data_IF_128043613185
#
_entry.id   IF_128043613185
#
_cell.length_a   1.000
_cell.length_b   1.000
_cell.length_c   1.000
_cell.angle_alpha   90.00
_cell.angle_beta   90.00
_cell.angle_gamma   90.00
#
_symmetry.space_group_name_H-M   'P 1'
#
loop_
_entity.id
_entity.type
_entity.pdbx_description
1 polymer ?
#
# COMPACT_ATOMS: atom_id res chain seq x y z
N UNK A 1 -2.54 1.62 12.21
CA UNK A 1 -4.44 2.05 12.23
C UNK A 1 -3.67 3.52 12.69
N UNK A 2 -4.49 3.94 12.11
CA UNK A 2 -4.57 5.79 11.97
C UNK A 2 -5.84 6.16 10.92
N UNK A 3 -5.97 7.90 11.24
CA UNK A 3 -6.74 8.73 10.80
C UNK A 3 -6.69 9.43 9.61
N UNK A 4 -4.60 9.10 9.46
CA UNK A 4 -4.54 9.71 8.28
C UNK A 4 -3.96 11.10 8.22
N UNK A 5 -3.68 11.66 9.10
CA UNK A 5 -4.55 13.25 9.44
C UNK A 5 -2.92 13.77 9.56
N UNK A 6 -2.03 14.24 9.18
CA UNK A 6 -0.90 14.93 9.37
C UNK A 6 -0.95 16.45 9.72
N UNK A 7 -0.47 16.43 11.12
CA UNK A 7 -0.72 17.68 12.01
C UNK A 7 0.94 18.24 12.45
N UNK A 8 1.91 17.56 12.44
CA UNK A 8 3.31 17.98 12.45
C UNK A 8 4.04 17.49 12.32
N UNK A 9 3.85 16.97 11.11
CA UNK A 9 5.22 15.43 10.84
C UNK A 9 6.48 16.62 10.48
N UNK A 10 7.67 15.93 10.96
CA UNK A 10 8.77 16.03 10.55
C UNK A 10 9.24 16.04 9.37
N UNK A 11 8.47 14.88 8.71
CA UNK A 11 8.70 14.42 7.08
C UNK A 11 7.64 15.12 6.14
N UNK A 12 8.06 15.40 5.00
CA UNK A 12 6.50 15.52 4.27
C UNK A 12 6.44 14.17 3.55
N UNK A 13 4.91 13.88 3.49
CA UNK A 13 4.40 13.14 2.36
C UNK A 13 5.55 12.40 1.09
N UNK A 14 6.45 13.17 0.46
CA UNK A 14 7.20 12.90 -0.78
C UNK A 14 8.39 12.11 0.22
N UNK A 15 9.12 12.44 0.93
CA UNK A 15 10.13 11.91 2.04
C UNK A 15 9.21 10.61 2.42
N UNK A 16 8.15 10.56 3.40
CA UNK A 16 7.51 9.47 3.58
C UNK A 16 7.37 8.37 2.56
N UNK A 17 6.81 8.58 1.28
CA UNK A 17 6.82 8.04 0.16
C UNK A 17 7.73 7.24 -0.25
N UNK A 18 9.05 8.08 -0.39
CA UNK A 18 10.45 7.34 -0.60
C UNK A 18 10.98 6.54 0.16
N UNK A 19 11.06 6.96 1.82
CA UNK A 19 11.37 5.86 2.75
C UNK A 19 10.35 4.79 2.55
N UNK A 20 9.20 4.29 2.00
CA UNK A 20 8.43 3.07 2.50
C UNK A 20 9.23 2.37 0.40
N UNK A 21 9.51 2.93 0.12
CA UNK A 21 9.89 2.31 -1.16
C UNK A 21 11.13 2.01 -1.05
N UNK A 22 11.82 2.40 -0.08
CA UNK A 22 13.24 2.17 0.15
C UNK A 22 13.50 1.13 1.04
N UNK A 23 12.24 0.68 2.52
CA UNK A 23 12.08 0.08 3.17
C UNK A 23 11.70 -1.35 2.74
N UNK A 24 11.68 -1.65 1.56
CA UNK A 24 10.62 -3.58 1.13
C UNK A 24 9.72 -3.59 2.18
N UNK A 25 8.99 -2.86 3.01
CA UNK A 25 7.80 -3.52 3.78
C UNK A 25 6.48 -3.37 3.64
N UNK A 26 6.32 -4.63 3.48
CA UNK A 26 4.56 -4.28 2.91
C UNK A 26 3.54 -3.56 4.14
N UNK A 27 2.99 -2.69 3.80
CA UNK A 27 2.10 -1.65 4.35
C UNK A 27 0.31 -2.08 4.61
N UNK A 28 -0.23 -2.52 5.89
CA UNK A 28 -1.58 -2.34 5.60
C UNK A 28 -2.07 -1.63 6.94
N UNK A 29 -3.05 -0.64 6.32
CA UNK A 29 -3.72 0.47 7.00
C UNK A 29 -4.68 0.03 7.74
N UNK A 30 -5.59 0.46 8.46
CA UNK A 30 -7.02 0.17 8.81
C UNK A 30 -7.19 1.85 9.71
N UNK A 31 -8.19 2.12 8.92
CA UNK A 31 -8.17 3.71 9.29
C UNK A 31 -9.76 3.89 9.94
N UNK A 32 -9.99 4.72 10.53
CA UNK A 32 -11.47 5.30 11.50
C UNK A 32 -11.35 6.80 11.73
N UNK A 33 -12.10 6.94 11.01
CA UNK A 33 -12.79 7.94 10.77
C UNK A 33 -13.82 8.40 11.75
N UNK A 34 -13.92 9.98 11.99
CA UNK A 34 -14.98 10.29 12.44
C UNK A 34 -16.08 11.04 11.37
N UNK A 35 -17.15 10.91 11.77
CA UNK A 35 -18.23 11.09 10.40
C UNK A 35 -18.05 12.91 10.14
N UNK A 36 -17.45 13.73 10.52
CA UNK A 36 -17.07 14.88 10.39
C UNK A 36 -15.46 14.78 10.16
N UNK A 37 -14.80 15.70 9.26
CA UNK A 37 -13.37 15.91 9.26
C UNK A 37 -13.34 17.50 9.08
N UNK A 38 -12.95 17.85 10.86
CA UNK A 38 -12.46 19.47 10.98
C UNK A 38 -11.53 20.07 10.36
N UNK A 39 -10.46 19.27 9.85
CA UNK A 39 -9.57 19.73 9.55
C UNK A 39 -9.33 18.86 8.26
N UNK A 40 -8.62 20.14 7.13
CA UNK A 40 -8.10 19.53 5.73
C UNK A 40 -7.19 18.21 5.61
N UNK A 41 -6.08 18.54 6.71
CA UNK A 41 -5.27 17.15 7.08
C UNK A 41 -6.19 15.76 6.73
N UNK A 42 -6.88 15.52 7.89
CA UNK A 42 -8.09 14.44 8.37
C UNK A 42 -8.57 14.21 7.08
N UNK A 43 -9.23 15.53 6.23
CA UNK A 43 -9.71 14.94 5.20
C UNK A 43 -9.24 14.19 4.04
N UNK A 44 -7.90 14.30 3.48
CA UNK A 44 -7.03 13.82 3.10
C UNK A 44 -6.05 12.70 3.49
N UNK A 45 -6.21 12.23 4.82
CA UNK A 45 -5.60 11.61 5.50
C UNK A 45 -6.01 10.24 5.09
N UNK A 46 -7.47 9.66 4.55
CA UNK A 46 -7.49 8.55 3.74
C UNK A 46 -7.00 8.22 2.55
N UNK A 47 -6.45 9.33 1.80
CA UNK A 47 -6.05 9.20 0.80
C UNK A 47 -4.64 8.55 0.65
N UNK A 48 -4.05 9.67 1.73
CA UNK A 48 -2.57 9.59 2.09
C UNK A 48 -2.09 8.07 2.34
N UNK A 49 -3.16 7.19 3.30
CA UNK A 49 -2.92 6.34 3.78
C UNK A 49 -3.03 4.95 2.84
N UNK A 50 -4.06 5.40 2.29
CA UNK A 50 -4.31 4.45 0.82
C UNK A 50 -2.83 4.64 -0.19
N UNK A 51 -2.64 5.85 -0.68
CA UNK A 51 -1.48 5.87 -1.05
C UNK A 51 -0.06 5.30 -0.60
N UNK A 52 0.37 5.41 0.69
CA UNK A 52 1.30 4.46 1.35
C UNK A 52 1.56 3.06 1.37
N UNK A 53 0.05 2.45 1.48
CA UNK A 53 -0.11 0.96 1.18
C UNK A 53 0.17 0.56 -0.02
N UNK A 54 -0.53 1.70 -1.05
CA UNK A 54 -0.48 0.83 -2.17
C UNK A 54 0.61 0.89 -3.02
N UNK A 55 2.07 1.92 -2.69
CA UNK A 55 3.16 1.57 -3.06
C UNK A 55 3.95 0.27 -2.91
N UNK A 56 3.44 -0.57 -1.35
CA UNK A 56 4.05 -1.79 -1.29
C UNK A 56 3.38 -2.55 -1.79
N UNK A 57 2.45 -2.70 -2.38
CA UNK A 57 1.31 -3.73 -2.66
C UNK A 57 0.13 -4.44 -1.09
N UNK A 58 -0.23 -3.52 -0.54
CA UNK A 58 -1.05 -3.51 1.04
C UNK A 58 -2.03 -3.15 0.26
N UNK A 59 -3.01 -2.68 1.81
CA UNK A 59 -4.25 -1.85 1.21
C UNK A 59 -4.68 -0.87 2.55
N UNK A 60 -5.46 -0.12 2.35
CA UNK A 60 -6.02 0.87 3.40
C UNK A 60 -7.80 -0.10 3.40
N UNK A 61 -7.82 -0.52 4.48
CA UNK A 61 -9.11 -0.55 5.23
C UNK A 61 -9.75 0.79 5.99
N UNK A 62 -11.33 0.61 5.91
CA UNK A 62 -11.57 1.93 6.56
C UNK A 62 -12.55 1.05 7.58
N UNK A 63 -12.98 1.18 8.61
CA UNK A 63 -14.27 1.35 9.43
C UNK A 63 -14.65 2.03 10.01
N UNK A 64 -16.12 1.90 10.38
CA UNK A 64 -17.20 2.87 11.02
C UNK A 64 -17.21 2.20 12.49
N UNK A 65 -17.34 0.59 12.70
CA UNK A 65 -17.70 0.48 13.55
C UNK A 65 -16.26 -0.08 14.41
N UNK A 66 -15.31 0.23 15.33
CA UNK A 66 -13.78 -0.35 16.16
C UNK A 66 -14.41 -1.70 15.98
N UNK A 67 -15.23 -2.35 16.44
CA UNK A 67 -15.88 -3.64 16.44
C UNK A 67 -15.57 -4.46 15.66
N UNK A 68 -15.32 -4.27 14.20
CA UNK A 68 -14.88 -4.51 12.81
C UNK A 68 -13.35 -4.89 12.64
N UNK A 69 -12.28 -4.30 13.83
CA UNK A 69 -10.80 -4.53 13.63
C UNK A 69 -10.80 -6.01 13.62
N UNK A 70 -11.47 -6.84 14.27
CA UNK A 70 -10.90 -7.81 14.32
C UNK A 70 -11.54 -9.13 13.11
N UNK A 71 -12.24 -8.22 11.90
CA UNK A 71 -12.37 -9.04 10.91
C UNK A 71 -11.75 -8.66 9.99
N UNK A 72 -11.12 -7.02 9.71
CA UNK A 72 -10.22 -6.61 9.02
C UNK A 72 -8.86 -7.16 9.44
N UNK A 73 -8.60 -7.29 10.56
CA UNK A 73 -7.12 -7.93 10.76
C UNK A 73 -7.34 -9.62 10.32
N UNK A 74 -8.36 -9.61 10.65
CA UNK A 74 -8.66 -11.67 9.69
C UNK A 74 -8.60 -11.44 8.44
N UNK A 75 -9.25 -10.93 7.56
CA UNK A 75 -8.57 -10.51 6.06
C UNK A 75 -7.55 -10.20 6.02
N UNK A 76 -6.98 -9.24 6.61
CA UNK A 76 -5.04 -9.07 6.58
C UNK A 76 -4.00 -10.15 6.44
N UNK A 77 -4.52 -10.86 7.57
CA UNK A 77 -4.34 -12.28 8.12
C UNK A 77 -4.61 -13.65 6.79
N UNK A 78 -5.26 -13.60 6.19
CA UNK A 78 -5.85 -14.37 4.69
C UNK A 78 -5.05 -14.13 3.92
N UNK A 79 -4.88 -12.41 3.10
CA UNK A 79 -4.22 -11.77 2.51
C UNK A 79 -2.40 -11.94 2.85
N UNK A 80 -2.17 -11.94 4.02
CA UNK A 80 -0.57 -12.81 4.38
C UNK A 80 -0.26 -13.79 3.79
N UNK A 81 -1.58 -14.93 3.88
CA UNK A 81 -1.45 -16.47 4.23
C UNK A 81 -1.19 -16.45 2.39
N UNK A 82 -1.77 -15.55 1.57
CA UNK A 82 -2.10 -16.04 0.38
C UNK A 82 -0.75 -15.28 -0.80
N UNK A 83 -0.05 -15.20 -0.31
CA UNK A 83 0.89 -13.77 -1.33
C UNK A 83 1.85 -15.50 -2.13
N UNK A 84 1.94 -14.84 -3.10
CA UNK A 84 2.32 -15.05 -4.32
C UNK A 84 3.38 -14.24 -4.67
N UNK A 85 4.77 -15.05 -4.84
CA UNK A 85 6.11 -14.57 -5.26
C UNK A 85 6.53 -14.49 -6.83
N UNK A 86 6.65 -13.57 -7.69
CA UNK A 86 7.44 -13.70 -9.17
C UNK A 86 8.20 -12.76 -9.22
N UNK A 87 8.56 -14.25 -9.86
CA UNK A 87 10.08 -13.89 -10.30
C UNK A 87 9.96 -13.12 -11.80
N UNK A 88 11.04 -12.12 -12.18
CA UNK A 88 10.84 -11.89 -13.60
C UNK A 88 12.32 -11.32 -13.51
N UNK A 89 12.94 -10.99 -14.83
CA UNK A 89 13.97 -10.65 -15.45
C UNK A 89 14.14 -8.92 -15.87
N UNK A 90 14.41 -8.06 -15.52
CA UNK A 90 14.16 -6.83 -16.43
C UNK A 90 14.51 -6.58 -17.43
N UNK A 91 14.32 -6.24 -18.18
CA UNK A 91 14.44 -5.91 -19.89
C UNK A 91 16.11 -4.87 -19.95
N UNK A 92 15.95 -3.88 -18.95
CA UNK A 92 17.56 -3.38 -18.90
C UNK A 92 17.75 -3.65 -17.64
N UNK A 93 19.19 -4.29 -17.73
CA UNK A 93 20.39 -4.67 -16.17
C UNK A 93 20.76 -3.65 -15.85
N UNK A 94 20.86 -2.10 -16.22
CA UNK A 94 21.71 -1.55 -15.78
C UNK A 94 21.30 -1.43 -13.99
N UNK A 95 22.43 -0.60 -13.55
CA UNK A 95 22.53 -0.71 -11.99
C UNK A 95 22.56 0.99 -12.07
N UNK A 96 21.84 1.65 -12.33
CA UNK A 96 21.57 3.10 -12.10
C UNK A 96 21.05 3.35 -11.07
N UNK A 97 20.57 2.59 -9.88
CA UNK A 97 19.81 3.03 -8.46
C UNK A 97 18.81 3.65 -8.90
N UNK A 98 18.00 3.89 -10.46
CA UNK A 98 17.00 4.50 -10.68
C UNK A 98 15.33 3.65 -10.16
N UNK A 99 14.46 4.31 -9.97
CA UNK A 99 13.13 3.69 -9.79
C UNK A 99 13.20 2.89 -11.22
N UNK A 100 12.71 1.48 -10.60
CA UNK A 100 11.64 0.67 -11.60
C UNK A 100 10.06 0.36 -11.49
N UNK A 101 9.63 0.80 -12.39
CA UNK A 101 7.81 0.71 -12.03
C UNK A 101 7.98 -0.25 -12.50
N UNK A 102 6.48 -1.49 -11.77
CA UNK A 102 6.34 -2.73 -11.92
C UNK A 102 4.85 -2.46 -12.45
N UNK A 103 4.23 -3.53 -12.94
CA UNK A 103 2.39 -3.56 -12.89
C UNK A 103 2.43 -5.00 -12.90
N UNK A 104 1.92 -5.61 -12.48
CA UNK A 104 1.15 -7.06 -12.26
C UNK A 104 -0.53 -6.89 -13.14
N UNK A 105 -0.21 -7.58 -13.99
CA UNK A 105 -2.16 -7.87 -14.34
C UNK A 105 -2.11 -9.43 -14.16
N UNK A 106 -3.62 -9.56 -13.81
CA UNK A 106 -4.02 -10.99 -14.06
C UNK A 106 -4.85 -11.27 -15.46
N UNK A 107 -4.48 -12.26 -16.22
CA UNK A 107 -6.01 -12.75 -16.87
C UNK A 107 -6.86 -13.30 -16.01
N UNK A 108 -8.32 -12.82 -15.95
CA UNK A 108 -9.08 -13.58 -15.13
C UNK A 108 -9.88 -15.08 -15.43
N UNK A 109 -9.63 -16.00 -14.69
CA UNK A 109 -9.94 -17.41 -15.09
C UNK A 109 -11.43 -17.30 -15.28
N UNK A 110 -11.68 -18.50 -16.68
CA UNK A 110 -12.78 -18.66 -16.60
C UNK A 110 -13.67 -18.91 -15.51
N UNK A 111 -14.65 -18.72 -15.32
CA UNK A 111 -15.49 -19.01 -14.14
C UNK A 111 -15.50 -18.51 -13.02
N UNK A 112 -14.85 -17.84 -12.80
CA UNK A 112 -13.76 -16.94 -11.29
C UNK A 112 -14.69 -15.76 -11.23
N UNK A 113 -15.30 -15.29 -10.06
CA UNK A 113 -15.08 -13.78 -10.16
C UNK A 113 -14.26 -12.76 -10.29
N UNK A 114 -14.50 -11.53 -10.64
CA UNK A 114 -13.24 -10.17 -10.55
C UNK A 114 -12.36 -10.59 -9.58
N UNK A 115 -10.90 -10.72 -10.14
CA UNK A 115 -10.01 -11.02 -8.97
C UNK A 115 -9.20 -9.34 -9.42
N UNK A 116 -8.68 -8.88 -8.04
CA UNK A 116 -8.00 -8.19 -8.04
C UNK A 116 -6.82 -8.20 -7.58
N UNK A 117 -5.49 -7.87 -8.03
CA UNK A 117 -3.96 -7.96 -7.66
C UNK A 117 -3.51 -6.40 -6.76
N UNK A 118 -2.93 -6.83 -5.90
CA UNK A 118 -2.31 -6.16 -4.97
C UNK A 118 -0.61 -6.68 -4.90
N UNK A 119 0.15 -5.71 -5.38
CA UNK A 119 1.62 -5.76 -5.89
C UNK A 119 2.54 -4.75 -5.40
N UNK A 120 3.85 -4.64 -5.23
CA UNK A 120 4.41 -2.90 -4.90
C UNK A 120 4.73 -2.90 -6.26
N UNK A 121 4.53 -0.98 -6.44
CA UNK A 121 4.59 -0.31 -7.42
C UNK A 121 5.89 -0.24 -8.37
N UNK A 122 6.93 -0.53 -7.52
CA UNK A 122 8.39 -1.20 -8.07
C UNK A 122 9.48 -1.45 -7.30
N UNK A 123 10.50 -0.90 -7.57
CA UNK A 123 11.54 -0.92 -6.79
C UNK A 123 12.73 -0.22 -7.25
N UNK A 124 14.19 -0.16 -6.34
CA UNK A 124 15.34 0.92 -7.33
C UNK A 124 16.03 -0.36 -7.30
N UNK A 125 16.93 0.07 -8.58
CA UNK A 125 17.59 -0.71 -9.41
C UNK A 125 18.86 -1.05 -8.46
N UNK A 126 19.91 -1.66 -8.10
CA UNK A 126 20.79 -2.12 -7.84
C UNK A 126 21.80 -0.68 -8.10
N UNK A 127 22.48 -0.26 -7.31
CA UNK A 127 23.61 1.06 -7.41
C UNK A 127 24.68 0.31 -7.01
N UNK A 128 26.12 -0.37 -7.82
CA UNK A 128 27.25 -0.21 -8.25
C UNK A 128 28.03 0.64 -7.95
#
# INVERSE_FOLDING_TARGET
ISDGGDNHSRYTEGEIKSLVKEADTLIYAVGIYDHYFPTEEERLGPALLSEITELTGGRAFTIDNPNDLADVATKIGIELRNQYVLGYRPKNPGHDGKWRKIKVKLLPPKGLPPLRVYAKTGYYAPSE
#
